data_IF_007758122339
#
_entry.id   IF_007758122339
#
_cell.length_a   1.000
_cell.length_b   1.000
_cell.length_c   1.000
_cell.angle_alpha   90.00
_cell.angle_beta   90.00
_cell.angle_gamma   90.00
#
_symmetry.space_group_name_H-M   'P 1'
#
loop_
_entity.id
_entity.type
_entity.pdbx_description
1 polymer ?
#
# COMPACT_ATOMS: atom_id res chain seq x y z
N UNK A 1 -5.19 11.62 0.02
CA UNK A 1 -4.45 11.86 -0.79
C UNK A 1 -3.74 10.49 -1.69
N UNK A 2 -3.70 10.08 -2.84
CA UNK A 2 -3.27 8.83 -3.16
C UNK A 2 -2.23 8.86 -3.37
N UNK A 3 -1.38 7.78 -2.90
CA UNK A 3 -0.25 7.62 -2.87
C UNK A 3 0.12 6.61 -4.04
N UNK A 4 1.42 7.68 -4.69
CA UNK A 4 1.70 7.28 -5.77
C UNK A 4 2.71 6.05 -5.96
N UNK A 5 3.51 5.92 -5.06
CA UNK A 5 4.59 5.20 -5.16
C UNK A 5 3.95 3.83 -5.17
N UNK A 6 2.97 3.52 -4.29
CA UNK A 6 2.45 2.39 -3.99
C UNK A 6 1.51 1.77 -5.43
N UNK A 7 1.23 2.66 -6.01
CA UNK A 7 0.55 2.93 -7.21
C UNK A 7 1.36 2.36 -7.91
N UNK A 8 2.33 2.69 -8.45
CA UNK A 8 3.50 2.32 -9.55
C UNK A 8 3.66 0.88 -9.07
N UNK A 9 4.00 0.66 -7.76
CA UNK A 9 4.91 -0.35 -7.26
C UNK A 9 3.74 -1.71 -7.95
N UNK A 10 2.16 -1.20 -7.64
CA UNK A 10 1.43 -2.28 -7.81
C UNK A 10 0.81 -2.89 -9.07
N UNK A 11 1.33 -1.56 -10.05
CA UNK A 11 1.26 -1.70 -11.99
C UNK A 11 2.42 -2.44 -11.82
N UNK A 12 3.72 -2.26 -11.19
CA UNK A 12 4.61 -3.55 -11.95
C UNK A 12 4.10 -4.75 -10.94
N UNK A 13 3.85 -4.92 -10.26
CA UNK A 13 3.51 -6.08 -9.83
C UNK A 13 2.55 -6.93 -10.73
N UNK A 14 3.10 -8.63 -10.45
CA UNK A 14 2.01 -10.15 -11.05
C UNK A 14 1.87 -10.78 -9.96
N UNK A 15 0.95 -12.08 -10.18
CA UNK A 15 0.44 -12.63 -9.13
C UNK A 15 -0.12 -12.54 -8.18
N UNK A 16 0.58 -13.09 -7.16
CA UNK A 16 0.04 -12.81 -5.64
C UNK A 16 0.21 -11.31 -5.23
N UNK A 17 1.29 -10.79 -5.96
CA UNK A 17 1.42 -9.55 -5.64
C UNK A 17 0.77 -8.06 -6.24
N UNK A 18 -0.46 -8.67 -6.80
CA UNK A 18 -1.32 -7.84 -7.57
C UNK A 18 -2.32 -7.07 -6.56
N UNK A 19 -2.95 -6.44 -6.91
CA UNK A 19 -3.87 -5.36 -5.90
C UNK A 19 -5.40 -6.54 -5.21
N UNK A 20 -5.55 -7.28 -6.01
CA UNK A 20 -6.43 -8.68 -5.79
C UNK A 20 -5.63 -9.67 -4.66
N UNK A 21 -4.67 -10.03 -5.44
CA UNK A 21 -3.57 -11.00 -4.00
C UNK A 21 -3.61 -10.55 -3.18
N UNK A 22 -2.85 -9.23 -2.94
CA UNK A 22 -3.01 -8.45 -1.41
C UNK A 22 -4.27 -7.93 -0.66
N UNK A 23 -5.13 -8.06 -1.57
CA UNK A 23 -6.74 -7.81 -0.70
C UNK A 23 -7.12 -9.42 -0.48
N UNK A 24 -6.78 -10.30 -0.97
CA UNK A 24 -7.02 -11.51 -0.53
C UNK A 24 -5.89 -12.63 0.51
N UNK A 25 -4.99 -11.77 0.35
CA UNK A 25 -3.66 -12.26 1.36
C UNK A 25 -4.04 -11.37 2.87
N UNK A 26 -4.03 -10.18 2.49
CA UNK A 26 -4.05 -9.66 3.36
C UNK A 26 -5.31 -9.26 4.33
N UNK A 27 -6.36 -9.45 3.62
CA UNK A 27 -7.67 -8.83 3.85
C UNK A 27 -7.68 -7.11 3.94
N UNK A 28 -7.14 -7.05 3.28
CA UNK A 28 -6.81 -5.34 3.55
C UNK A 28 -6.72 -4.64 1.52
N UNK A 29 -8.14 -4.24 1.21
CA UNK A 29 -8.04 -3.83 -0.01
C UNK A 29 -7.63 -2.57 -0.38
N UNK A 30 -6.19 -2.44 -1.31
CA UNK A 30 -5.47 -1.37 -1.40
C UNK A 30 -5.76 -1.26 -2.92
N UNK A 31 -7.11 -0.45 -2.86
CA UNK A 31 -7.72 -0.12 -3.98
C UNK A 31 -6.95 1.15 -4.85
N UNK A 32 -6.64 0.91 -5.83
CA UNK A 32 -6.19 1.71 -6.87
C UNK A 32 -6.37 3.19 -7.21
N UNK A 33 -7.31 3.57 -6.36
CA UNK A 33 -7.35 5.22 -5.90
C UNK A 33 -7.73 5.94 -4.70
N UNK A 34 -7.65 4.45 -3.70
CA UNK A 34 -8.04 4.80 -2.14
C UNK A 34 -6.77 4.54 -1.20
N UNK A 35 -5.80 4.75 -1.76
CA UNK A 35 -4.69 4.90 -0.99
C UNK A 35 -4.38 6.06 0.19
N UNK A 36 -5.37 6.52 0.68
CA UNK A 36 -5.71 7.66 1.00
C UNK A 36 -4.86 7.41 2.34
N UNK A 37 -4.03 7.67 2.54
CA UNK A 37 -3.66 7.95 4.21
C UNK A 37 -5.18 9.06 4.98
N UNK A 38 -6.22 7.99 5.54
CA UNK A 38 -6.86 8.60 6.22
C UNK A 38 -6.53 9.14 7.28
N UNK A 39 -5.78 10.42 7.15
CA UNK A 39 -5.18 10.38 8.53
C UNK A 39 -5.70 10.92 9.92
N UNK A 40 -7.17 10.49 9.90
CA UNK A 40 -7.80 9.73 11.00
C UNK A 40 -7.20 9.40 12.05
N UNK A 41 -6.16 8.33 11.32
CA UNK A 41 -5.75 6.86 12.68
C UNK A 41 -4.35 7.01 12.12
N UNK A 42 -3.12 7.71 12.03
CA UNK A 42 -1.68 7.40 12.00
C UNK A 42 -1.61 6.03 12.45
N UNK A 43 -1.67 5.84 13.22
CA UNK A 43 -1.24 4.06 14.05
C UNK A 43 -1.51 3.09 12.64
N UNK A 44 -2.85 2.98 12.73
CA UNK A 44 -3.94 2.06 11.77
C UNK A 44 -3.28 2.24 10.43
N UNK A 45 -3.18 3.68 10.03
CA UNK A 45 -2.81 3.53 8.67
C UNK A 45 -1.18 3.12 8.53
N UNK A 46 -0.28 3.55 9.24
CA UNK A 46 1.23 2.67 9.43
C UNK A 46 1.02 1.03 9.01
N UNK A 47 0.59 0.85 9.98
CA UNK A 47 0.13 -0.49 10.38
C UNK A 47 -0.26 -1.42 9.18
N UNK A 48 -0.83 -0.89 8.22
CA UNK A 48 -1.48 -1.02 7.15
C UNK A 48 -0.33 -0.92 5.77
N UNK A 49 0.45 0.26 6.18
CA UNK A 49 1.03 0.12 5.11
C UNK A 49 2.48 -0.66 5.25
N UNK A 50 2.90 -0.72 6.65
CA UNK A 50 4.13 -1.66 6.86
C UNK A 50 3.73 -2.93 6.74
N UNK A 51 2.59 -3.63 6.49
CA UNK A 51 1.71 -4.82 6.53
C UNK A 51 2.38 -5.12 4.56
N UNK A 52 1.79 -4.12 4.12
CA UNK A 52 1.78 -4.21 2.27
C UNK A 52 3.29 -4.00 2.38
N UNK A 53 4.17 -3.13 2.84
CA UNK A 53 5.39 -3.58 2.48
C UNK A 53 6.02 -4.76 2.48
N UNK A 54 6.24 -5.12 3.81
CA UNK A 54 6.73 -6.48 4.08
C UNK A 54 5.74 -7.44 3.18
N UNK A 55 4.49 -7.64 2.91
CA UNK A 55 4.04 -8.41 1.84
C UNK A 55 4.50 -8.34 0.43
N UNK A 56 5.22 -7.14 -0.06
CA UNK A 56 5.67 -6.95 -1.44
C UNK A 56 6.96 -6.32 -1.48
N UNK A 57 7.94 -7.27 0.03
CA UNK A 57 9.81 -7.34 0.08
C UNK A 57 9.97 -5.97 -0.44
N UNK A 58 9.39 -4.85 -0.02
CA UNK A 58 9.70 -3.51 0.25
C UNK A 58 10.01 -2.45 1.00
N UNK A 59 11.04 -1.54 0.98
CA UNK A 59 10.84 -0.81 2.30
C UNK A 59 9.32 -0.07 2.34
N UNK A 60 9.25 0.33 3.66
CA UNK A 60 7.93 1.12 3.71
C UNK A 60 7.82 2.73 3.14
N UNK A 61 9.76 3.02 2.92
CA UNK A 61 9.94 4.34 2.61
C UNK A 61 9.79 4.65 1.29
N UNK A 62 9.57 3.15 0.34
CA UNK A 62 9.63 3.13 -0.94
C UNK A 62 7.89 3.26 -1.71
N UNK A 63 6.91 3.42 -0.28
CA UNK A 63 5.50 3.01 -0.79
C UNK A 63 5.20 4.71 0.09
N UNK A 64 5.65 4.70 1.31
CA UNK A 64 5.11 6.22 1.70
C UNK A 64 5.97 7.49 0.58
N UNK A 65 4.33 7.88 0.42
CA UNK A 65 4.84 9.29 -0.74
C UNK A 65 4.96 10.57 0.60
N UNK A 66 5.93 11.04 1.17
CA UNK A 66 6.88 12.00 1.60
C UNK A 66 6.69 12.95 0.90
N UNK A 67 5.37 13.41 0.69
CA UNK A 67 5.19 15.11 -0.52
C UNK A 67 6.43 15.88 0.95
N UNK A 68 7.30 16.33 0.33
CA UNK A 68 7.71 17.75 0.97
C UNK A 68 6.80 18.80 0.38
#
# INVERSE_FOLDING_TARGET
MTNKNLKRLLKKSKGSKTVYGISKTLGISPQAGDYVVKRKNLAKDFERLQKIADYMEVEIEDIIDLKK
#
